data_IF_513308964773
#
_entry.id   IF_513308964773
#
_cell.length_a   1.000
_cell.length_b   1.000
_cell.length_c   1.000
_cell.angle_alpha   90.00
_cell.angle_beta   90.00
_cell.angle_gamma   90.00
#
_symmetry.space_group_name_H-M   'P 1'
#
loop_
_entity.id
_entity.type
_entity.pdbx_description
1 polymer ?
#
# COMPACT_ATOMS: atom_id res chain seq x y z
N UNK A 1 9.01 50.57 -28.95
CA UNK A 1 10.20 49.57 -28.81
C UNK A 1 9.45 48.37 -28.02
N UNK A 2 9.12 47.28 -29.07
CA UNK A 2 9.10 46.13 -28.37
C UNK A 2 10.16 45.55 -27.13
N UNK A 3 9.96 45.33 -26.19
CA UNK A 3 11.27 44.73 -25.05
C UNK A 3 11.50 43.18 -25.54
N UNK A 4 12.88 42.38 -25.90
CA UNK A 4 12.09 41.25 -25.60
C UNK A 4 12.82 40.65 -24.57
N UNK A 5 11.70 39.53 -24.76
CA UNK A 5 11.23 38.52 -23.62
C UNK A 5 12.09 37.19 -23.91
N UNK A 6 13.32 37.74 -22.87
CA UNK A 6 14.03 36.58 -23.01
C UNK A 6 13.47 35.42 -22.74
N UNK A 7 13.37 34.33 -23.39
CA UNK A 7 12.95 33.01 -22.79
C UNK A 7 14.07 32.72 -21.96
N UNK A 8 13.42 32.67 -20.84
CA UNK A 8 14.07 32.03 -19.82
C UNK A 8 13.93 30.04 -19.67
N UNK A 9 15.10 30.01 -19.96
CA UNK A 9 15.29 28.61 -20.17
C UNK A 9 14.67 28.32 -18.08
N UNK A 10 14.14 27.27 -18.89
CA UNK A 10 13.52 26.08 -17.42
C UNK A 10 13.76 24.76 -17.53
N UNK A 11 14.17 24.19 -16.66
CA UNK A 11 14.20 22.77 -16.31
C UNK A 11 12.96 22.09 -15.32
N UNK A 12 12.76 20.71 -15.70
CA UNK A 12 11.70 20.61 -15.18
C UNK A 12 12.47 19.83 -13.65
N UNK A 13 11.69 19.81 -12.47
CA UNK A 13 12.13 19.41 -11.37
C UNK A 13 11.24 18.01 -11.01
N UNK A 14 11.95 16.86 -10.46
CA UNK A 14 11.23 15.99 -10.01
C UNK A 14 11.42 15.81 -8.57
N UNK A 15 10.76 14.74 -7.94
CA UNK A 15 11.40 13.76 -7.09
C UNK A 15 11.57 12.20 -7.70
N UNK A 16 12.12 11.12 -7.58
CA UNK A 16 12.67 10.22 -7.51
C UNK A 16 12.66 9.28 -6.57
N UNK A 17 12.23 8.03 -6.57
CA UNK A 17 12.98 7.15 -5.54
C UNK A 17 13.48 6.00 -5.95
N UNK A 18 14.64 5.48 -4.47
CA UNK A 18 15.57 4.49 -5.16
C UNK A 18 15.06 3.40 -4.19
N UNK A 19 15.51 1.92 -4.46
CA UNK A 19 15.22 1.12 -3.75
C UNK A 19 16.99 0.60 -2.63
N UNK A 20 16.52 0.84 -1.17
CA UNK A 20 17.24 0.21 -0.39
C UNK A 20 16.90 -0.45 0.95
N UNK A 21 17.81 -1.02 1.40
CA UNK A 21 16.88 -1.40 3.11
C UNK A 21 16.03 -0.41 3.47
N UNK A 22 16.02 1.09 3.10
CA UNK A 22 15.13 1.61 3.23
C UNK A 22 14.67 2.56 1.78
N UNK A 23 13.73 2.65 1.29
CA UNK A 23 13.70 3.28 -0.21
C UNK A 23 13.98 4.68 0.11
N UNK A 24 14.66 5.54 -0.54
CA UNK A 24 15.47 7.19 -0.32
C UNK A 24 14.52 7.93 -1.82
N UNK A 25 14.35 8.95 -1.59
CA UNK A 25 14.09 10.09 -2.25
C UNK A 25 14.98 10.74 -2.29
N UNK A 26 15.00 11.48 -3.56
CA UNK A 26 16.28 12.36 -3.89
C UNK A 26 15.28 13.53 -4.74
N UNK A 27 15.43 14.44 -5.07
CA UNK A 27 15.07 15.35 -5.69
C UNK A 27 16.35 15.54 -7.54
N UNK A 28 16.19 15.83 -8.39
CA UNK A 28 16.29 15.32 -9.40
C UNK A 28 15.67 16.86 -10.34
N UNK A 29 16.75 17.70 -10.79
CA UNK A 29 16.69 18.93 -11.79
C UNK A 29 17.15 18.14 -13.06
N UNK A 30 16.40 17.70 -14.27
CA UNK A 30 16.53 17.61 -15.82
C UNK A 30 17.59 18.78 -16.44
N UNK A 31 18.51 18.94 -15.97
CA UNK A 31 19.18 19.78 -17.29
C UNK A 31 19.94 19.96 -18.17
N UNK A 32 20.11 18.43 -18.54
CA UNK A 32 21.05 18.00 -19.91
C UNK A 32 22.53 18.20 -20.13
N UNK A 33 23.01 18.89 -19.08
CA UNK A 33 24.68 19.54 -19.09
C UNK A 33 25.48 19.04 -18.96
N UNK A 34 25.67 18.10 -18.96
CA UNK A 34 26.20 16.33 -18.78
C UNK A 34 26.29 15.77 -20.21
N UNK A 35 25.13 15.71 -20.65
CA UNK A 35 24.70 15.11 -21.72
C UNK A 35 23.19 14.78 -21.72
N UNK A 36 22.83 13.80 -22.98
CA UNK A 36 21.29 13.58 -23.02
C UNK A 36 20.98 12.63 -21.70
N UNK A 37 19.42 13.13 -21.23
CA UNK A 37 19.04 12.27 -20.04
C UNK A 37 20.18 12.47 -18.82
N UNK A 38 20.54 13.32 -18.82
CA UNK A 38 21.30 13.81 -17.62
C UNK A 38 20.90 14.90 -16.75
N UNK A 39 21.42 15.31 -15.04
CA UNK A 39 20.73 16.62 -14.71
C UNK A 39 22.04 16.87 -13.05
N UNK A 40 20.60 17.07 -12.12
CA UNK A 40 21.13 17.47 -11.08
C UNK A 40 20.50 16.93 -10.20
N UNK A 41 20.90 16.18 -8.84
CA UNK A 41 20.39 15.85 -7.65
C UNK A 41 21.00 16.09 -6.38
N UNK A 42 19.91 16.35 -5.38
CA UNK A 42 20.01 16.97 -4.41
C UNK A 42 18.95 15.74 -3.47
N UNK A 43 19.87 15.53 -2.30
CA UNK A 43 20.09 14.10 -1.63
C UNK A 43 20.48 14.28 -0.40
N UNK A 44 20.14 13.38 0.76
CA UNK A 44 20.91 13.16 1.69
C UNK A 44 21.31 11.96 1.93
N UNK A 45 22.21 11.59 2.45
CA UNK A 45 23.11 10.27 2.63
C UNK A 45 23.18 9.58 4.12
N UNK A 46 22.93 8.64 4.63
CA UNK A 46 24.05 8.37 5.79
C UNK A 46 22.93 7.39 6.20
N UNK A 47 23.69 7.46 7.50
CA UNK A 47 22.69 6.52 8.96
C UNK A 47 22.16 7.54 10.22
N UNK A 48 20.69 7.18 10.47
CA UNK A 48 20.12 7.78 11.99
C UNK A 48 20.43 6.72 13.09
N UNK A 49 21.19 5.99 13.15
CA UNK A 49 21.58 5.32 13.90
C UNK A 49 22.55 5.42 15.07
N UNK A 50 22.44 5.65 16.08
CA UNK A 50 23.48 6.02 17.34
C UNK A 50 25.08 5.91 16.78
N UNK A 51 25.94 6.54 16.89
CA UNK A 51 27.27 6.74 16.86
C UNK A 51 27.81 6.48 15.65
N UNK A 52 26.80 7.08 14.67
CA UNK A 52 27.08 7.67 13.55
C UNK A 52 26.82 8.93 13.10
N UNK A 53 27.35 9.66 11.97
CA UNK A 53 27.22 11.00 11.70
C UNK A 53 26.30 11.55 11.40
N UNK A 54 24.81 10.74 11.45
CA UNK A 54 23.91 11.16 10.95
C UNK A 54 23.51 11.39 9.10
N UNK A 55 22.94 11.86 8.58
CA UNK A 55 22.76 12.08 7.33
C UNK A 55 23.33 13.52 6.99
N UNK A 56 24.19 13.22 5.30
CA UNK A 56 24.79 14.09 5.15
C UNK A 56 24.08 14.88 3.77
N UNK A 57 23.90 16.26 3.41
CA UNK A 57 23.60 16.61 2.25
C UNK A 57 24.50 16.62 1.22
N UNK A 58 24.21 15.69 0.27
CA UNK A 58 25.42 15.73 -1.22
C UNK A 58 24.14 16.19 -2.11
N UNK A 59 25.11 16.36 -3.37
CA UNK A 59 24.96 17.19 -4.45
C UNK A 59 25.58 16.57 -5.90
N UNK A 60 25.00 16.12 -6.86
CA UNK A 60 25.47 15.90 -8.21
C UNK A 60 25.00 16.55 -9.46
N UNK A 61 26.30 17.27 -9.99
CA UNK A 61 25.44 18.25 -11.17
C UNK A 61 25.92 17.51 -12.63
N UNK A 62 26.17 16.10 -12.65
CA UNK A 62 26.57 15.04 -13.57
C UNK A 62 25.78 13.93 -13.48
N UNK A 63 24.29 13.94 -12.95
CA UNK A 63 23.83 12.79 -12.32
C UNK A 63 22.98 12.03 -13.61
N UNK A 64 22.98 10.41 -14.02
CA UNK A 64 21.80 10.36 -14.85
C UNK A 64 20.68 10.60 -14.37
N UNK A 65 20.21 10.18 -15.36
CA UNK A 65 18.00 9.99 -15.04
C UNK A 65 17.89 9.03 -14.31
N UNK A 66 17.42 9.40 -13.18
CA UNK A 66 16.84 8.43 -11.93
C UNK A 66 16.35 7.08 -12.56
N UNK A 67 15.66 7.31 -13.75
CA UNK A 67 15.05 6.00 -14.37
C UNK A 67 16.33 5.37 -15.55
N UNK A 68 17.15 5.46 -15.66
CA UNK A 68 18.30 4.99 -15.74
C UNK A 68 18.82 3.88 -14.87
N UNK A 69 18.93 3.58 -13.87
CA UNK A 69 19.48 3.46 -12.52
C UNK A 69 18.83 1.83 -12.26
N UNK A 70 19.36 0.98 -11.72
CA UNK A 70 18.47 -0.29 -11.74
C UNK A 70 17.90 -0.50 -10.21
N UNK A 71 18.26 0.54 -9.51
CA UNK A 71 17.46 0.41 -8.07
C UNK A 71 16.26 1.58 -8.25
N UNK A 72 16.00 2.57 -9.43
CA UNK A 72 14.79 2.87 -9.63
C UNK A 72 13.89 2.37 -8.91
N UNK A 73 12.94 2.88 -8.15
CA UNK A 73 11.57 2.45 -8.15
C UNK A 73 10.35 2.66 -9.71
N UNK A 74 10.08 1.85 -10.96
CA UNK A 74 9.37 2.47 -11.71
C UNK A 74 8.23 2.84 -11.38
N UNK A 75 7.69 4.20 -12.24
CA UNK A 75 7.11 5.38 -11.70
C UNK A 75 6.92 6.18 -10.65
N UNK A 76 7.83 6.10 -10.33
CA UNK A 76 8.04 7.48 -9.35
C UNK A 76 8.62 8.35 -9.07
N UNK A 77 9.12 8.92 -10.35
CA UNK A 77 9.67 10.02 -11.05
C UNK A 77 8.63 10.93 -11.16
N UNK A 78 7.99 11.94 -10.00
CA UNK A 78 7.12 12.84 -10.22
C UNK A 78 7.51 13.86 -10.63
N UNK A 79 6.98 14.70 -11.42
CA UNK A 79 7.33 15.89 -12.07
C UNK A 79 6.55 17.35 -10.73
N UNK A 80 7.66 18.10 -9.90
CA UNK A 80 7.24 19.06 -8.58
C UNK A 80 7.30 20.23 -9.27
N UNK A 81 7.87 20.18 -10.42
CA UNK A 81 7.46 21.90 -10.85
C UNK A 81 8.62 22.13 -12.05
N UNK A 82 8.74 23.38 -11.83
CA UNK A 82 9.73 23.97 -13.15
C UNK A 82 10.74 24.84 -12.13
N UNK A 83 12.00 24.75 -12.54
CA UNK A 83 12.89 25.91 -12.26
C UNK A 83 13.50 26.86 -12.95
N UNK A 84 14.05 28.26 -13.01
CA UNK A 84 14.93 28.57 -14.23
C UNK A 84 16.31 28.39 -14.26
N UNK A 85 16.84 28.69 -15.09
CA UNK A 85 18.52 28.06 -14.99
C UNK A 85 19.05 29.45 -14.11
N UNK A 86 18.14 30.97 -14.19
CA UNK A 86 19.03 31.90 -12.94
C UNK A 86 18.85 31.46 -11.62
N UNK A 87 18.20 30.91 -11.33
CA UNK A 87 17.51 29.85 -9.99
C UNK A 87 18.44 28.92 -9.76
N UNK A 88 19.10 28.15 -10.40
CA UNK A 88 19.74 27.16 -10.29
C UNK A 88 20.58 26.98 -8.72
N UNK A 89 21.59 28.50 -8.83
CA UNK A 89 22.56 28.54 -7.52
C UNK A 89 21.50 28.67 -6.35
N UNK A 90 20.79 29.48 -6.24
CA UNK A 90 19.63 29.73 -5.07
C UNK A 90 19.10 28.22 -4.89
N UNK A 91 18.91 27.55 -5.59
CA UNK A 91 18.08 26.05 -5.86
C UNK A 91 18.77 25.36 -4.35
N UNK A 92 20.14 25.67 -5.08
CA UNK A 92 21.08 24.41 -3.67
C UNK A 92 21.46 25.03 -2.57
N UNK A 93 21.46 26.35 -2.53
CA UNK A 93 21.52 27.34 -1.50
C UNK A 93 20.01 26.55 -0.47
N UNK A 94 18.69 26.83 -0.96
CA UNK A 94 17.94 26.56 -0.36
C UNK A 94 17.74 25.04 0.22
N UNK A 95 18.16 24.37 -0.58
CA UNK A 95 18.38 22.48 -0.55
C UNK A 95 19.48 22.23 0.89
N UNK A 96 20.37 22.97 0.92
CA UNK A 96 21.31 23.03 1.45
C UNK A 96 21.13 23.98 2.94
N UNK A 97 20.40 24.80 3.28
CA UNK A 97 19.69 25.38 4.37
C UNK A 97 18.76 24.49 4.98
N UNK A 98 17.86 23.44 4.79
CA UNK A 98 17.26 22.41 5.54
C UNK A 98 17.98 22.08 6.34
N UNK A 99 18.03 21.67 7.03
CA UNK A 99 18.96 20.98 8.06
C UNK A 99 18.84 19.21 8.00
N UNK A 100 19.93 18.70 7.80
CA UNK A 100 19.83 17.15 8.02
C UNK A 100 19.37 16.74 9.05
N UNK A 101 19.06 15.62 8.91
CA UNK A 101 18.66 14.41 9.48
C UNK A 101 19.96 13.90 10.72
N UNK A 102 19.83 14.27 12.18
CA UNK A 102 21.18 13.77 12.94
C UNK A 102 20.59 12.36 13.27
N UNK A 103 21.69 11.82 14.17
CA UNK A 103 21.36 10.15 14.62
C UNK A 103 20.13 10.54 15.82
N UNK A 104 18.88 9.16 15.66
CA UNK A 104 17.79 9.40 15.86
C UNK A 104 17.11 8.34 16.85
N UNK A 105 17.89 7.01 16.54
CA UNK A 105 17.82 5.60 16.42
C UNK A 105 19.08 5.00 17.60
N UNK A 106 18.63 4.29 18.38
CA UNK A 106 19.67 3.31 19.21
C UNK A 106 20.13 2.62 18.41
N UNK A 107 21.58 1.71 18.81
CA UNK A 107 21.72 0.43 17.89
C UNK A 107 20.65 -0.65 17.51
N UNK A 108 20.14 -0.82 18.53
CA UNK A 108 18.78 -1.83 18.82
C UNK A 108 17.29 -1.40 18.11
N UNK A 109 17.59 -0.02 17.62
CA UNK A 109 16.60 0.25 16.20
C UNK A 109 15.56 0.89 17.17
N UNK A 110 15.49 1.13 18.27
CA UNK A 110 14.80 1.84 19.44
C UNK A 110 14.51 3.30 18.95
N UNK A 111 13.86 4.00 19.15
CA UNK A 111 14.22 5.55 19.54
C UNK A 111 15.17 6.17 20.39
N UNK A 112 15.92 7.15 20.04
CA UNK A 112 16.36 7.74 21.29
C UNK A 112 14.97 8.65 21.79
N UNK A 113 14.50 9.40 21.40
CA UNK A 113 13.54 10.13 21.71
C UNK A 113 11.89 9.59 21.37
N UNK A 114 11.54 9.06 21.98
CA UNK A 114 9.84 8.27 21.36
C UNK A 114 9.17 9.45 21.26
N UNK A 115 9.08 10.84 21.74
CA UNK A 115 7.99 11.96 21.44
C UNK A 115 8.44 12.43 20.28
N UNK A 116 9.64 12.25 19.64
CA UNK A 116 9.63 13.18 18.36
C UNK A 116 9.62 11.83 17.19
N UNK A 117 8.92 12.01 15.83
CA UNK A 117 8.85 11.19 14.78
C UNK A 117 10.43 10.88 14.27
N UNK A 118 10.53 10.35 13.62
CA UNK A 118 12.13 9.99 12.78
C UNK A 118 12.18 10.40 11.33
N UNK A 119 12.71 11.13 11.30
CA UNK A 119 13.15 12.35 10.23
C UNK A 119 14.14 11.37 9.52
N UNK A 120 13.81 11.05 7.92
CA UNK A 120 15.30 10.62 7.45
C UNK A 120 15.54 11.66 6.09
N UNK A 121 15.87 10.75 4.58
CA UNK A 121 15.65 11.31 3.75
C UNK A 121 14.73 12.00 3.02
N UNK A 122 13.52 10.70 3.54
CA UNK A 122 11.90 11.05 2.60
C UNK A 122 11.50 12.64 3.66
N UNK A 123 11.83 13.02 4.90
CA UNK A 123 10.98 14.02 5.42
C UNK A 123 12.23 15.18 5.12
N UNK A 124 13.29 15.18 4.93
CA UNK A 124 14.32 16.17 4.45
C UNK A 124 13.84 16.45 3.24
N UNK A 125 13.62 15.58 1.82
CA UNK A 125 13.30 15.82 0.54
C UNK A 125 11.84 16.77 0.58
N UNK A 126 11.27 15.95 1.71
CA UNK A 126 9.64 16.83 1.73
C UNK A 126 10.12 18.40 1.79
N UNK A 127 10.51 18.62 2.71
CA UNK A 127 11.21 19.83 3.91
C UNK A 127 11.67 20.86 2.72
N UNK A 128 12.38 20.11 1.78
CA UNK A 128 13.24 21.02 0.60
C UNK A 128 12.72 21.19 0.02
N UNK A 129 11.48 20.55 -0.68
CA UNK A 129 10.25 20.82 -1.48
C UNK A 129 9.22 22.03 -1.16
N UNK A 130 8.76 21.95 0.18
CA UNK A 130 8.45 22.95 0.41
C UNK A 130 9.02 24.61 0.54
N UNK A 131 10.33 24.25 1.02
CA UNK A 131 11.40 25.50 0.99
C UNK A 131 11.68 25.84 -0.48
N UNK A 132 11.71 25.23 -1.23
CA UNK A 132 12.08 25.74 -2.52
C UNK A 132 10.21 26.56 -3.35
N UNK A 133 9.50 26.09 -2.68
CA UNK A 133 8.16 26.64 -2.87
C UNK A 133 7.68 27.90 -2.63
N UNK A 134 8.00 27.86 -0.88
CA UNK A 134 7.94 29.14 0.14
C UNK A 134 9.14 30.23 -0.88
N UNK A 135 10.15 29.96 -0.97
CA UNK A 135 11.41 30.57 -2.02
C UNK A 135 11.15 31.22 -3.31
N UNK A 136 10.16 30.54 -3.73
CA UNK A 136 9.53 30.59 -5.24
C UNK A 136 10.53 30.92 -6.38
N UNK A 137 10.85 28.98 -5.95
CA UNK A 137 12.38 29.31 -6.73
C UNK A 137 11.53 27.81 -8.35
N UNK A 138 10.35 27.38 -7.60
CA UNK A 138 9.86 26.14 -8.41
C UNK A 138 8.30 26.49 -8.68
N UNK A 139 7.90 26.68 -9.56
CA UNK A 139 6.49 27.15 -10.22
C UNK A 139 5.74 25.90 -10.80
N UNK A 140 4.42 25.72 -9.89
CA UNK A 140 3.39 24.92 -10.89
C UNK A 140 1.66 25.23 -10.21
N UNK A 141 0.55 25.49 -10.57
CA UNK A 141 -0.14 25.88 -10.06
C UNK A 141 -1.04 24.45 -10.22
N UNK A 142 -0.37 23.18 -10.68
CA UNK A 142 -1.37 21.65 -10.48
C UNK A 142 -0.05 21.47 -9.16
N UNK A 143 1.18 21.70 -8.45
CA UNK A 143 2.11 21.36 -7.80
C UNK A 143 1.15 21.52 -6.50
N UNK A 144 0.21 22.37 -5.92
CA UNK A 144 -0.40 23.07 -4.89
C UNK A 144 -1.44 21.67 -4.75
N UNK A 145 -1.84 20.96 -5.85
CA UNK A 145 -3.10 20.03 -5.21
C UNK A 145 -1.91 18.81 -4.74
N UNK A 146 -0.61 18.54 -5.59
CA UNK A 146 0.35 17.44 -5.17
C UNK A 146 1.17 17.70 -3.63
N UNK A 147 1.14 18.96 -3.09
CA UNK A 147 1.34 19.52 -2.17
C UNK A 147 0.46 19.09 -0.97
N UNK A 148 -1.06 19.29 -1.50
CA UNK A 148 -2.20 19.11 -0.67
C UNK A 148 -2.44 17.44 -0.95
N UNK A 149 -1.82 16.76 -1.64
CA UNK A 149 -1.94 15.25 -1.75
C UNK A 149 -0.74 15.27 -0.84
N UNK A 150 0.23 15.59 -0.51
CA UNK A 150 1.71 15.45 0.58
C UNK A 150 0.78 16.14 2.13
N UNK A 151 0.01 17.03 2.50
CA UNK A 151 -0.60 17.02 3.93
C UNK A 151 -1.49 16.39 3.88
N UNK A 152 -2.38 15.59 3.09
CA UNK A 152 -3.51 14.50 3.41
C UNK A 152 -2.71 13.29 3.84
N UNK A 153 -1.01 13.49 3.48
CA UNK A 153 -0.01 12.22 4.00
C UNK A 153 0.73 12.13 5.40
N UNK A 154 0.41 13.32 5.95
CA UNK A 154 1.42 13.47 6.68
C UNK A 154 0.53 13.95 7.77
N UNK A 155 -0.44 13.12 8.21
CA UNK A 155 -0.55 12.39 10.07
C UNK A 155 -0.09 11.29 9.95
N UNK A 156 0.97 10.73 10.18
CA UNK A 156 1.29 9.57 10.28
C UNK A 156 2.29 9.01 9.90
N UNK A 157 3.75 9.78 10.25
CA UNK A 157 5.25 9.02 10.36
C UNK A 157 5.17 8.13 11.49
N UNK A 158 4.68 6.91 11.63
CA UNK A 158 5.43 6.26 12.03
C UNK A 158 5.31 4.48 11.04
N UNK A 159 6.31 4.32 10.56
CA UNK A 159 6.75 2.92 10.18
C UNK A 159 6.28 3.00 8.37
N UNK A 160 7.05 3.35 7.61
CA UNK A 160 7.25 2.97 6.48
C UNK A 160 8.29 1.56 6.17
N UNK A 161 7.63 -0.03 7.09
CA UNK A 161 8.26 -1.23 6.35
C UNK A 161 6.76 -1.94 5.55
N UNK A 162 6.77 -2.02 4.19
CA UNK A 162 5.78 -2.49 3.94
C UNK A 162 6.45 -2.59 2.10
N UNK A 163 6.92 -3.30 1.72
CA UNK A 163 8.07 -3.43 0.53
C UNK A 163 6.33 -4.05 0.05
N UNK A 164 5.68 -3.55 -1.46
CA UNK A 164 4.91 -4.09 -2.35
C UNK A 164 3.35 -3.46 -1.50
N UNK A 165 2.89 -2.63 -2.15
CA UNK A 165 1.47 -2.26 -3.03
C UNK A 165 1.93 -1.60 -4.02
N UNK A 166 1.74 -1.96 -5.56
CA UNK A 166 1.14 -1.33 -5.91
C UNK A 166 -0.14 -1.17 -6.42
N UNK A 167 -1.32 0.18 -5.97
CA UNK A 167 -2.47 -0.42 -6.22
C UNK A 167 -2.45 -0.47 -7.40
N UNK A 168 -3.59 -1.34 -7.69
CA UNK A 168 -4.08 -1.98 -9.05
C UNK A 168 -5.39 -0.62 -9.88
N UNK A 169 -4.72 0.53 -10.12
CA UNK A 169 -6.17 1.39 -10.49
C UNK A 169 -6.07 1.32 -11.59
N UNK A 170 -5.58 1.01 -12.94
CA UNK A 170 -5.89 0.35 -14.01
C UNK A 170 -6.58 -0.59 -14.22
N UNK A 171 -7.73 -0.26 -14.43
CA UNK A 171 -8.93 -1.35 -14.74
C UNK A 171 -8.40 -2.06 -16.32
N UNK A 172 -7.48 -1.45 -16.90
CA UNK A 172 -6.34 -2.40 -18.63
C UNK A 172 -5.97 -3.43 -18.10
N UNK A 173 -4.60 -3.26 -16.98
CA UNK A 173 -4.19 -4.67 -16.51
C UNK A 173 -4.79 -5.72 -16.46
N UNK A 174 -3.84 -6.78 -16.81
CA UNK A 174 -4.14 -8.43 -16.47
C UNK A 174 -2.59 -8.64 -15.14
N UNK A 175 -3.03 -8.90 -14.50
CA UNK A 175 -1.74 -9.50 -13.29
C UNK A 175 -2.26 -11.13 -13.47
N UNK A 176 -1.03 -11.96 -13.82
CA UNK A 176 -0.87 -13.74 -14.04
C UNK A 176 -1.78 -13.93 -15.12
N UNK A 177 -2.41 -12.69 -16.07
CA UNK A 177 -3.39 -13.42 -16.85
C UNK A 177 -4.71 -13.34 -16.56
N UNK A 178 -5.36 -13.10 -15.37
CA UNK A 178 -6.48 -12.54 -14.76
C UNK A 178 -6.23 -11.07 -14.77
N UNK A 179 -7.69 -10.42 -15.91
CA UNK A 179 -8.20 -9.36 -15.65
C UNK A 179 -8.50 -8.65 -14.51
N UNK A 180 -8.27 -7.52 -14.17
CA UNK A 180 -9.03 -6.59 -13.35
C UNK A 180 -10.40 -6.64 -13.02
N UNK A 181 -11.10 -6.81 -14.37
CA UNK A 181 -12.81 -7.29 -13.93
C UNK A 181 -13.43 -8.67 -13.07
N UNK A 182 -12.04 -9.51 -13.62
CA UNK A 182 -12.47 -10.95 -12.90
C UNK A 182 -12.03 -10.67 -11.77
N UNK A 183 -10.74 -9.95 -10.89
CA UNK A 183 -10.45 -9.70 -9.45
C UNK A 183 -11.82 -8.77 -9.02
N UNK A 184 -12.59 -7.88 -9.31
CA UNK A 184 -13.25 -7.32 -8.85
C UNK A 184 -14.93 -8.29 -8.89
N UNK A 185 -14.95 -8.65 -9.79
CA UNK A 185 -16.48 -9.98 -9.82
C UNK A 185 -16.20 -10.95 -8.49
N UNK A 186 -14.72 -11.58 -8.14
CA UNK A 186 -14.06 -11.62 -6.97
C UNK A 186 -13.98 -11.47 -5.89
N UNK A 187 -13.89 -10.16 -5.91
CA UNK A 187 -14.01 -9.26 -4.60
C UNK A 187 -15.58 -9.35 -4.28
N UNK A 188 -16.63 -8.61 -5.13
CA UNK A 188 -17.90 -8.84 -4.71
C UNK A 188 -18.55 -9.91 -3.80
N UNK A 189 -17.68 -11.10 -4.63
CA UNK A 189 -18.35 -12.16 -4.23
C UNK A 189 -17.68 -12.36 -3.01
N UNK A 190 -16.68 -12.03 -2.77
CA UNK A 190 -16.25 -12.12 -1.12
C UNK A 190 -17.33 -11.09 -0.32
N UNK A 191 -17.27 -9.82 -0.95
CA UNK A 191 -18.62 -8.92 0.35
C UNK A 191 -20.21 -9.95 0.25
N UNK A 192 -20.22 -10.07 -1.20
CA UNK A 192 -21.54 -11.21 -1.17
C UNK A 192 -21.92 -12.75 0.08
N UNK A 193 -20.43 -13.37 0.32
CA UNK A 193 -20.33 -14.13 1.43
C UNK A 193 -20.97 -13.78 2.88
N UNK A 194 -21.03 -12.17 2.83
CA UNK A 194 -21.36 -11.66 4.36
C UNK A 194 -22.86 -11.68 3.76
N UNK A 195 -23.64 -11.91 3.34
CA UNK A 195 -25.30 -11.90 3.14
C UNK A 195 -25.56 -13.44 2.94
N UNK A 196 -24.63 -14.26 2.33
CA UNK A 196 -25.31 -15.73 1.99
C UNK A 196 -25.07 -16.42 3.29
N UNK A 197 -23.83 -15.89 3.79
CA UNK A 197 -23.78 -16.83 5.42
C UNK A 197 -24.30 -16.47 6.88
N UNK A 198 -23.65 -15.05 6.96
CA UNK A 198 -24.22 -13.97 8.15
C UNK A 198 -25.39 -13.01 8.08
N UNK A 199 -25.70 -12.49 7.65
CA UNK A 199 -26.52 -10.98 7.39
C UNK A 199 -25.73 -9.88 6.16
N UNK A 200 -26.65 -9.50 5.72
CA UNK A 200 -26.42 -8.08 5.27
C UNK A 200 -25.55 -7.02 5.71
N UNK A 201 -25.44 -6.72 7.16
CA UNK A 201 -25.18 -5.80 7.64
C UNK A 201 -24.85 -6.72 9.06
N UNK A 202 -23.70 -7.12 9.10
CA UNK A 202 -22.91 -8.21 10.19
C UNK A 202 -22.33 -7.43 10.61
N UNK A 203 -22.00 -7.06 12.13
CA UNK A 203 -21.32 -6.30 13.14
C UNK A 203 -19.46 -6.80 12.39
N UNK A 204 -18.96 -7.65 12.41
CA UNK A 204 -17.85 -8.13 11.88
C UNK A 204 -17.75 -8.13 10.52
N UNK A 205 -18.05 -7.38 9.36
CA UNK A 205 -18.48 -7.47 7.97
C UNK A 205 -17.17 -8.28 7.47
N UNK A 206 -16.39 -9.09 7.52
CA UNK A 206 -15.12 -9.76 7.22
C UNK A 206 -15.78 -10.65 6.26
N UNK A 207 -15.71 -10.52 5.05
CA UNK A 207 -16.27 -12.04 4.15
C UNK A 207 -14.87 -11.85 3.23
N UNK A 208 -14.79 -13.51 2.60
CA UNK A 208 -13.64 -14.72 1.79
C UNK A 208 -14.38 -14.88 1.37
N UNK A 209 -13.58 -15.19 -0.41
CA UNK A 209 -13.92 -16.41 -1.17
C UNK A 209 -12.46 -16.70 -1.79
N UNK A 210 -12.49 -17.95 -2.20
CA UNK A 210 -11.23 -18.53 -2.32
C UNK A 210 -11.55 -19.39 -3.61
N UNK A 211 -10.97 -19.29 -4.80
CA UNK A 211 -11.23 -19.18 -6.22
C UNK A 211 -9.90 -20.28 -6.85
N UNK A 212 -10.63 -20.87 -7.60
CA UNK A 212 -9.27 -22.22 -8.70
C UNK A 212 -9.54 -21.17 -10.03
N UNK A 213 -8.54 -19.70 -10.64
CA UNK A 213 -8.43 -19.62 -11.38
C UNK A 213 -7.87 -20.53 -12.92
N UNK A 214 -7.49 -21.28 -12.31
CA UNK A 214 -7.21 -22.38 -13.81
C UNK A 214 -8.09 -23.80 -13.86
N UNK A 215 -9.47 -23.40 -13.59
CA UNK A 215 -10.50 -24.19 -13.74
C UNK A 215 -11.89 -23.87 -14.49
N UNK A 216 -12.28 -23.62 -15.02
CA UNK A 216 -14.01 -23.12 -15.52
C UNK A 216 -13.44 -22.13 -16.68
N UNK A 217 -15.05 -21.42 -16.78
CA UNK A 217 -14.71 -20.40 -17.91
C UNK A 217 -13.95 -19.35 -17.85
N UNK A 218 -12.86 -18.21 -18.22
CA UNK A 218 -13.31 -17.07 -17.82
C UNK A 218 -12.76 -16.29 -16.74
N UNK A 219 -13.64 -16.79 -15.74
CA UNK A 219 -13.50 -15.87 -14.47
C UNK A 219 -12.96 -16.99 -13.89
N UNK A 220 -12.79 -18.29 -13.60
CA UNK A 220 -12.40 -19.01 -12.73
C UNK A 220 -13.34 -19.68 -11.88
N UNK A 221 -13.28 -20.79 -10.91
CA UNK A 221 -14.24 -21.30 -10.23
C UNK A 221 -14.20 -21.64 -8.93
N UNK A 222 -15.20 -21.17 -8.42
CA UNK A 222 -15.41 -20.72 -6.63
C UNK A 222 -15.26 -22.10 -5.96
N UNK A 223 -14.50 -22.03 -5.52
CA UNK A 223 -14.31 -23.24 -4.19
C UNK A 223 -15.06 -23.70 -2.99
N UNK A 224 -15.12 -22.20 -2.13
CA UNK A 224 -16.30 -21.90 -1.25
C UNK A 224 -15.31 -20.80 -0.80
N UNK A 225 -16.56 -20.19 -0.17
CA UNK A 225 -16.74 -18.74 0.78
C UNK A 225 -16.64 -19.16 2.23
N UNK A 226 -16.25 -17.93 2.80
CA UNK A 226 -16.01 -18.06 4.59
C UNK A 226 -16.74 -16.73 5.00
N UNK A 227 -17.00 -16.01 6.31
CA UNK A 227 -17.03 -14.85 6.66
C UNK A 227 -16.79 -15.01 8.37
N UNK A 228 -16.86 -14.04 8.91
CA UNK A 228 -16.59 -13.53 10.07
C UNK A 228 -17.52 -14.20 10.88
N UNK A 229 -17.13 -14.97 11.72
CA UNK A 229 -18.47 -15.75 12.65
C UNK A 229 -18.09 -15.75 14.20
N UNK A 230 -17.13 -15.25 14.53
CA UNK A 230 -16.92 -15.16 15.89
C UNK A 230 -18.05 -15.00 16.82
N UNK A 231 -18.80 -14.12 16.39
CA UNK A 231 -20.04 -13.64 17.70
C UNK A 231 -21.04 -15.00 17.72
N UNK A 232 -21.52 -15.70 16.37
CA UNK A 232 -21.97 -17.45 16.33
C UNK A 232 -21.47 -18.09 16.96
N UNK A 233 -20.29 -18.46 16.97
CA UNK A 233 -19.53 -19.80 17.01
C UNK A 233 -19.01 -19.12 18.95
N UNK A 234 -18.70 -18.61 19.22
CA UNK A 234 -17.87 -17.74 20.28
C UNK A 234 -16.21 -17.91 19.87
N UNK A 235 -15.86 -18.72 19.36
CA UNK A 235 -14.07 -19.00 18.49
C UNK A 235 -13.74 -17.59 17.88
N UNK A 236 -13.04 -16.85 18.80
CA UNK A 236 -12.23 -15.99 18.46
C UNK A 236 -11.32 -16.03 16.80
N UNK A 237 -11.10 -17.02 16.87
CA UNK A 237 -10.27 -17.29 15.53
C UNK A 237 -10.85 -17.71 14.06
N UNK A 238 -12.53 -17.68 14.35
CA UNK A 238 -13.14 -17.29 12.97
C UNK A 238 -13.62 -16.29 12.50
N UNK A 239 -12.49 -15.82 12.06
CA UNK A 239 -12.52 -14.47 11.01
C UNK A 239 -12.48 -15.25 9.33
N UNK A 240 -13.18 -14.14 9.01
CA UNK A 240 -13.80 -14.72 7.12
C UNK A 240 -12.14 -15.06 6.74
N UNK A 241 -11.18 -15.39 7.20
CA UNK A 241 -9.98 -16.05 6.35
C UNK A 241 -10.35 -17.13 6.76
N UNK A 242 -9.85 -17.40 7.72
CA UNK A 242 -9.89 -18.79 8.61
C UNK A 242 -11.10 -19.63 8.25
N UNK A 243 -12.24 -19.30 8.57
CA UNK A 243 -13.79 -19.63 7.75
C UNK A 243 -13.27 -19.86 6.66
N UNK A 244 -13.04 -19.45 5.89
CA UNK A 244 -13.08 -19.70 4.20
C UNK A 244 -11.77 -20.81 4.15
N UNK A 245 -10.95 -21.09 5.01
CA UNK A 245 -9.76 -21.62 4.76
C UNK A 245 -10.44 -23.30 5.24
N UNK A 246 -11.32 -23.18 6.17
CA UNK A 246 -11.78 -24.37 7.16
C UNK A 246 -12.90 -25.40 6.10
N UNK A 247 -14.08 -23.58 5.47
CA UNK A 247 -14.84 -24.36 4.34
C UNK A 247 -14.04 -25.03 3.22
N UNK A 248 -13.08 -24.38 2.59
CA UNK A 248 -12.83 -25.16 1.29
C UNK A 248 -12.38 -26.37 1.64
N UNK A 249 -11.11 -26.62 2.97
CA UNK A 249 -11.17 -27.97 3.07
C UNK A 249 -11.80 -29.16 3.43
N UNK A 250 -13.55 -28.81 3.86
CA UNK A 250 -14.17 -29.39 4.41
C UNK A 250 -14.68 -29.69 2.80
N UNK A 251 -14.88 -29.02 1.92
CA UNK A 251 -14.93 -29.12 0.26
C UNK A 251 -14.25 -29.57 -0.45
N UNK A 252 -12.88 -29.86 -0.13
CA UNK A 252 -12.35 -30.50 -0.81
C UNK A 252 -11.93 -31.55 -0.57
N UNK A 253 -11.79 -31.72 0.71
CA UNK A 253 -11.52 -33.05 1.21
C UNK A 253 -12.72 -34.22 1.14
N UNK A 254 -14.11 -33.84 0.57
CA UNK A 254 -15.42 -34.37 1.20
C UNK A 254 -15.25 -35.67 0.53
N UNK A 255 -15.43 -36.97 0.93
CA UNK A 255 -15.72 -38.18 0.40
C UNK A 255 -17.28 -38.35 -0.87
N UNK A 256 -17.82 -36.91 -0.89
CA UNK A 256 -19.04 -37.05 -1.62
C UNK A 256 -18.99 -36.17 -2.31
N UNK A 257 -17.94 -34.99 -2.30
CA UNK A 257 -17.68 -33.93 -2.82
C UNK A 257 -17.33 -33.85 -4.41
N UNK A 258 -17.39 -33.00 -5.04
CA UNK A 258 -16.78 -33.28 -6.62
C UNK A 258 -15.05 -33.36 -6.85
N UNK A 259 -14.89 -33.09 -5.36
CA UNK A 259 -13.10 -32.63 -5.63
C UNK A 259 -12.31 -34.00 -4.71
N UNK A 260 -13.00 -34.91 -3.69
CA UNK A 260 -13.10 -35.76 -3.06
C UNK A 260 -11.30 -36.07 -2.87
N UNK A 261 -10.97 -35.09 -2.39
CA UNK A 261 -9.05 -34.86 -2.30
C UNK A 261 -8.63 -35.86 -0.73
N UNK A 262 -7.61 -36.23 -0.82
CA UNK A 262 -6.93 -36.41 0.15
C UNK A 262 -5.99 -34.72 1.16
N UNK A 263 -5.79 -35.60 2.01
CA UNK A 263 -5.60 -34.09 3.14
C UNK A 263 -3.99 -33.81 2.51
N UNK A 264 -3.67 -34.36 1.82
CA UNK A 264 -2.17 -34.29 1.11
C UNK A 264 -2.18 -33.73 -0.09
N UNK A 265 -3.52 -34.40 -0.86
CA UNK A 265 -3.79 -33.51 -1.83
C UNK A 265 -4.29 -32.00 -1.86
N UNK A 266 -5.51 -32.02 -0.56
CA UNK A 266 -6.19 -30.43 -0.55
C UNK A 266 -5.02 -29.69 0.13
N UNK A 267 -3.91 -30.21 0.66
CA UNK A 267 -2.57 -29.56 0.87
C UNK A 267 -2.33 -28.75 -0.51
N UNK A 268 -1.74 -29.51 -1.33
CA UNK A 268 -1.44 -29.22 -2.41
C UNK A 268 -2.26 -28.41 -3.43
N UNK A 269 -3.86 -28.61 -3.39
CA UNK A 269 -4.52 -27.78 -4.07
C UNK A 269 -4.42 -26.26 -3.69
N UNK A 270 -4.34 -26.08 -2.38
CA UNK A 270 -4.28 -24.53 -1.80
C UNK A 270 -3.22 -23.82 -2.85
N UNK A 271 -2.59 -24.61 -3.10
CA UNK A 271 -1.03 -23.90 -3.90
C UNK A 271 -1.60 -23.53 -5.32
N UNK A 272 -2.39 -23.58 -5.68
CA UNK A 272 -2.78 -22.99 -7.24
C UNK A 272 -4.29 -22.09 -7.16
N UNK A 273 -4.83 -21.95 -5.59
CA UNK A 273 -6.24 -21.60 -5.05
C UNK A 273 -5.62 -19.59 -4.99
N UNK A 274 -6.40 -18.89 -5.52
CA UNK A 274 -6.55 -17.34 -5.30
C UNK A 274 -7.13 -17.29 -4.26
N UNK A 275 -6.85 -16.11 -3.03
CA UNK A 275 -8.08 -15.77 -1.72
C UNK A 275 -8.51 -14.56 -2.00
N UNK A 276 -9.65 -14.08 -2.15
CA UNK A 276 -9.85 -12.41 -2.00
C UNK A 276 -10.79 -12.52 -1.03
N UNK A 277 -10.67 -11.35 0.04
CA UNK A 277 -11.04 -11.04 0.95
C UNK A 277 -11.39 -9.83 1.32
N UNK A 278 -12.62 -9.21 1.54
CA UNK A 278 -12.49 -7.16 1.32
C UNK A 278 -11.90 -6.58 2.48
N UNK A 279 -11.24 -6.93 3.62
CA UNK A 279 -10.29 -6.17 4.11
C UNK A 279 -9.05 -6.95 4.62
N UNK A 280 -7.61 -6.63 5.03
CA UNK A 280 -6.63 -6.48 4.99
C UNK A 280 -6.43 -7.74 5.98
N UNK A 281 -6.08 -8.97 5.72
CA UNK A 281 -5.96 -10.07 6.86
C UNK A 281 -4.85 -9.55 8.21
N UNK A 282 -5.34 -9.58 9.29
CA UNK A 282 -4.80 -8.84 10.47
C UNK A 282 -3.18 -10.62 10.79
N UNK A 283 -2.62 -10.31 11.24
CA UNK A 283 -1.50 -11.23 11.70
C UNK A 283 -1.96 -12.37 11.38
N UNK A 284 -2.64 -12.72 12.32
CA UNK A 284 -2.62 -14.46 12.52
C UNK A 284 -3.39 -14.55 11.54
N UNK A 285 -4.29 -14.33 10.02
CA UNK A 285 -5.08 -15.01 8.78
C UNK A 285 -3.99 -14.67 8.31
N UNK A 286 -3.25 -13.63 7.91
CA UNK A 286 -2.08 -13.45 7.19
C UNK A 286 -0.89 -14.67 7.16
N UNK A 287 -0.34 -15.03 8.35
CA UNK A 287 0.48 -16.16 8.63
C UNK A 287 -0.44 -17.19 8.32
N UNK A 288 -1.75 -17.73 8.71
CA UNK A 288 -2.46 -18.63 7.97
C UNK A 288 -2.26 -19.33 6.83
N UNK A 289 -2.91 -17.74 5.79
CA UNK A 289 -2.52 -17.93 4.47
C UNK A 289 -1.13 -17.96 4.05
N UNK A 290 -0.02 -17.85 4.73
CA UNK A 290 1.53 -18.10 4.12
C UNK A 290 1.46 -19.63 4.23
N UNK A 291 0.95 -20.21 5.66
CA UNK A 291 0.88 -21.43 5.88
C UNK A 291 -0.15 -22.32 5.05
N UNK A 292 -0.84 -22.01 4.71
CA UNK A 292 -2.17 -22.29 3.56
C UNK A 292 -1.16 -22.92 2.01
N UNK A 293 -0.34 -21.27 1.58
CA UNK A 293 0.71 -21.52 0.27
C UNK A 293 -0.08 -21.27 -0.35
N UNK A 294 -1.18 -20.39 -0.55
CA UNK A 294 -1.79 -19.73 -1.66
C UNK A 294 -1.11 -19.29 -2.50
N UNK A 295 -1.62 -19.30 -3.90
CA UNK A 295 -1.57 -18.57 -5.28
C UNK A 295 -1.08 -17.51 -4.98
N UNK A 296 -1.99 -16.63 -4.84
CA UNK A 296 -2.37 -15.50 -5.08
C UNK A 296 -3.55 -15.00 -3.44
N UNK A 297 -3.38 -13.49 -2.84
CA UNK A 297 -3.81 -12.94 -1.64
C UNK A 297 -4.09 -11.55 -2.16
N UNK A 298 -5.62 -11.33 -2.26
CA UNK A 298 -5.99 -10.32 -2.38
C UNK A 298 -6.69 -9.60 -1.48
N UNK A 299 -6.68 -8.86 -1.44
CA UNK A 299 -7.48 -7.73 -0.16
C UNK A 299 -7.98 -6.55 -0.62
N UNK A 300 -9.06 -5.99 -0.15
CA UNK A 300 -10.03 -4.57 -0.35
C UNK A 300 -9.16 -3.66 0.42
N UNK A 301 -9.88 -3.58 1.89
CA UNK A 301 -9.77 -2.44 2.72
C UNK A 301 -8.67 -2.70 3.54
N UNK A 302 -7.87 -1.85 3.82
CA UNK A 302 -6.49 -1.62 4.08
C UNK A 302 -6.48 -1.80 5.89
N UNK A 303 -5.84 -2.49 6.63
CA UNK A 303 -5.70 -2.28 8.48
C UNK A 303 -5.35 -0.68 8.31
N UNK A 304 -4.51 0.14 7.73
CA UNK A 304 -5.35 1.76 8.24
C UNK A 304 -6.28 1.53 7.87
N UNK A 305 -7.10 1.65 7.30
CA UNK A 305 -8.37 2.11 6.96
C UNK A 305 -9.37 1.80 7.98
N UNK A 306 -8.95 0.41 8.11
CA UNK A 306 -9.85 -0.07 9.58
C UNK A 306 -9.50 0.48 10.76
N UNK A 307 -8.63 0.93 10.86
CA UNK A 307 -8.16 1.34 12.46
C UNK A 307 -8.80 3.59 12.03
N UNK A 308 -8.71 3.62 11.03
CA UNK A 308 -9.61 4.79 11.16
C UNK A 308 -10.77 5.03 11.09
N UNK A 309 -11.63 3.56 10.42
CA UNK A 309 -12.63 3.42 11.50
C UNK A 309 -13.34 2.94 12.13
N UNK A 310 -12.35 3.21 13.15
CA UNK A 310 -12.45 2.33 14.36
C UNK A 310 -12.48 1.01 15.01
N UNK A 311 -11.93 0.08 14.40
CA UNK A 311 -11.42 -1.19 14.53
C UNK A 311 -10.33 -1.34 14.92
N UNK A 312 -10.28 -2.18 15.76
CA UNK A 312 -8.77 -2.82 16.67
C UNK A 312 -8.24 -3.57 15.82
N UNK A 313 -7.33 -2.97 15.51
CA UNK A 313 -6.13 -4.43 15.15
C UNK A 313 -4.60 -4.69 15.55
N UNK A 314 -4.26 -5.65 15.84
CA UNK A 314 -2.51 -5.47 15.69
C UNK A 314 -1.74 -4.98 14.54
N UNK A 315 -1.20 -3.96 14.55
CA UNK A 315 -0.45 -3.15 13.51
C UNK A 315 0.89 -3.71 12.70
N UNK A 316 0.49 -5.06 12.34
CA UNK A 316 1.79 -5.14 11.44
C UNK A 316 0.96 -5.85 10.19
N UNK A 317 1.06 -5.03 9.30
CA UNK A 317 0.87 -5.09 7.59
C UNK A 317 0.86 -6.69 7.26
N UNK A 318 -0.17 -7.18 6.53
CA UNK A 318 0.26 -8.45 5.91
C UNK A 318 1.22 -8.34 5.17
N UNK A 319 1.79 -7.48 4.63
CA UNK A 319 2.75 -7.46 3.84
C UNK A 319 4.30 -7.37 4.57
N UNK A 320 4.07 -7.14 5.60
CA UNK A 320 5.42 -7.61 7.15
C UNK A 320 5.46 -9.07 7.38
N UNK A 321 4.12 -9.51 7.21
CA UNK A 321 4.14 -11.05 7.82
C UNK A 321 4.68 -11.70 6.48
N UNK A 322 4.50 -11.32 5.10
CA UNK A 322 4.55 -12.25 3.89
C UNK A 322 5.84 -11.85 4.28
N UNK A 323 6.73 -10.64 3.98
CA UNK A 323 8.13 -10.42 3.83
C UNK A 323 8.96 -11.63 5.36
N UNK A 324 8.66 -11.49 6.26
CA UNK A 324 8.61 -12.30 7.62
C UNK A 324 8.69 -13.97 7.02
N UNK A 325 8.55 -14.46 5.66
CA UNK A 325 7.70 -15.50 5.98
C UNK A 325 8.97 -16.42 4.60
N UNK A 326 10.12 -15.63 4.50
CA UNK A 326 11.09 -16.19 3.54
C UNK A 326 11.47 -17.41 3.54
N UNK A 327 11.41 -18.36 4.85
CA UNK A 327 12.22 -19.75 5.35
C UNK A 327 10.80 -20.63 4.16
N UNK A 328 9.52 -20.36 4.20
CA UNK A 328 8.58 -21.02 3.37
C UNK A 328 8.24 -21.24 1.82
N UNK A 329 8.73 -22.54 1.31
CA UNK A 329 8.98 -22.97 0.02
C UNK A 329 7.85 -22.62 -0.82
N UNK A 330 6.52 -21.93 -0.86
CA UNK A 330 5.89 -21.46 -1.15
C UNK A 330 5.56 -19.90 -1.29
N UNK A 331 5.94 -19.49 -2.87
CA UNK A 331 5.29 -18.14 -3.24
C UNK A 331 4.15 -17.41 -3.21
N UNK A 332 3.52 -17.05 -2.13
CA UNK A 332 1.97 -16.34 -2.71
C UNK A 332 2.21 -14.98 -3.37
N UNK A 333 1.64 -14.62 -4.01
CA UNK A 333 1.19 -12.95 -4.77
C UNK A 333 0.33 -12.27 -3.77
N UNK A 334 1.30 -11.30 -3.25
CA UNK A 334 0.02 -10.05 -2.47
C UNK A 334 -0.82 -9.19 -3.62
N UNK A 335 -1.83 -8.47 -3.42
CA UNK A 335 -2.72 -7.46 -3.89
C UNK A 335 -3.53 -6.72 -3.31
N UNK A 336 -3.29 -5.82 -2.51
CA UNK A 336 -3.79 -4.63 -1.82
C UNK A 336 -4.59 -4.27 -2.28
N UNK A 337 -5.55 -3.38 -1.62
CA UNK A 337 -6.45 -2.11 -1.86
C UNK A 337 -7.28 -2.45 -3.11
N UNK A 338 -7.73 -3.72 -3.70
CA UNK A 338 -9.02 -3.66 -4.69
C UNK A 338 -10.13 -3.47 -4.15
N UNK A 339 -10.56 -2.49 -5.24
CA UNK A 339 -11.88 -2.37 -4.78
C UNK A 339 -12.42 -1.62 -3.76
N UNK A 340 -11.58 -0.78 -3.08
CA UNK A 340 -11.47 -0.22 -2.03
C UNK A 340 -13.14 0.82 -2.15
N UNK A 341 -13.09 1.30 -3.13
CA UNK A 341 -14.81 2.14 -3.21
C UNK A 341 -15.72 1.25 -2.93
N UNK A 342 -15.58 -0.06 -3.12
CA UNK A 342 -17.00 -0.60 -2.52
C UNK A 342 -16.53 -1.81 -1.12
N UNK A 343 -15.50 -2.22 -0.92
CA UNK A 343 -15.21 -2.33 0.43
C UNK A 343 -15.22 -1.53 1.58
N UNK A 344 -14.94 -0.24 0.92
CA UNK A 344 -14.51 0.38 2.74
C UNK A 344 -16.20 0.78 3.57
N UNK A 345 -16.80 1.00 2.38
CA UNK A 345 -18.52 1.71 3.14
C UNK A 345 -18.88 -0.01 3.72
N UNK A 346 -18.47 -1.21 4.08
CA UNK A 346 -18.98 -2.52 5.00
C UNK A 346 -18.56 -2.08 6.11
N UNK A 347 -17.35 -0.99 6.46
CA UNK A 347 -16.48 -0.89 7.34
C UNK A 347 -16.57 0.26 8.53
N UNK A 348 -17.81 1.30 7.40
CA UNK A 348 -17.63 2.59 8.03
C UNK A 348 -19.15 2.93 9.25
N UNK A 349 -19.85 1.89 9.10
CA UNK A 349 -21.02 2.02 9.86
C UNK A 349 -20.77 2.09 11.47
N UNK A 350 -20.36 0.63 11.73
CA UNK A 350 -20.29 0.17 12.79
C UNK A 350 -19.93 0.97 14.39
N UNK A 351 -19.16 1.96 14.07
CA UNK A 351 -18.76 3.14 14.80
C UNK A 351 -18.99 4.65 14.89
N UNK A 352 -19.87 4.74 13.59
CA UNK A 352 -20.17 5.94 12.87
C UNK A 352 -21.53 5.71 13.08
N UNK A 353 -22.35 6.52 14.20
CA UNK A 353 -23.87 6.91 13.84
C UNK A 353 -24.20 6.82 12.93
N UNK A 354 -23.89 8.07 12.29
CA UNK A 354 -24.27 9.18 11.24
C UNK A 354 -24.12 8.32 9.77
N UNK A 355 -23.46 7.51 9.76
CA UNK A 355 -23.16 6.83 8.58
C UNK A 355 -24.28 5.82 8.44
N UNK A 356 -24.63 5.88 6.72
CA UNK A 356 -25.37 4.57 6.32
C UNK A 356 -25.81 3.54 6.73
N UNK A 357 -26.77 2.82 7.28
CA UNK A 357 -26.89 1.25 7.17
C UNK A 357 -26.71 0.80 5.24
N UNK A 358 -26.01 -0.51 5.41
CA UNK A 358 -25.98 -1.36 4.72
C UNK A 358 -27.13 -1.87 3.82
N UNK A 359 -27.45 -1.20 2.35
CA UNK A 359 -28.75 -1.94 1.79
C UNK A 359 -29.46 -3.09 2.09
N UNK A 360 -30.57 -2.76 2.25
CA UNK A 360 -31.47 -4.08 3.03
C UNK A 360 -31.14 -4.11 4.82
N UNK A 361 -30.48 -3.20 5.36
CA UNK A 361 -30.54 -2.86 6.77
C UNK A 361 -30.97 -1.63 7.31
N UNK A 362 -31.41 -1.23 8.29
CA UNK A 362 -32.12 0.43 9.18
C UNK A 362 -31.31 0.16 10.39
N UNK A 363 -31.35 1.43 10.79
CA UNK A 363 -30.31 1.49 12.32
C UNK A 363 -31.54 1.53 13.10
N UNK A 364 -31.52 0.33 14.66
CA UNK A 364 -32.05 0.11 15.18
C UNK A 364 -31.57 0.18 16.36
N UNK A 365 -31.88 0.90 17.59
CA UNK A 365 -31.22 0.79 19.24
C UNK A 365 -29.61 1.06 18.95
N UNK A 366 -28.95 1.94 17.69
CA UNK A 366 -27.73 2.34 17.53
C UNK A 366 -26.70 1.48 16.87
N UNK A 367 -27.80 0.18 16.06
CA UNK A 367 -26.77 -0.84 15.54
C UNK A 367 -27.68 -0.73 13.88
N UNK A 368 -27.22 -1.05 12.85
CA UNK A 368 -27.98 -1.82 11.68
C UNK A 368 -27.87 -3.40 12.14
N UNK A 369 -29.47 -3.31 11.82
CA UNK A 369 -30.04 -4.79 11.49
C UNK A 369 -31.32 -4.50 10.31
N UNK A 370 -30.83 -5.93 9.99
CA UNK A 370 -31.56 -6.51 8.46
C UNK A 370 -32.92 -5.61 9.04
N UNK A 371 -33.85 -5.67 7.75
CA UNK A 371 -34.91 -5.03 7.60
C UNK A 371 -36.23 -6.18 7.96
#
# INVERSE_FOLDING_TARGET
MATPIIATTAYNVYTAESLGIINHIKIFIETHETGPSTGRTYEVTGTVVKDGEGQMYEEDHGASDPTNRPEHVPGTKFKIGTVREIDLKRFSEVCQSVPTPEPQLNLKGSRMNPSKPVRRCTEWTKEAVEALIDARITYDMAGIKALLQLSLLWVSSVTQTAAHQQPLADSRLAINGIPFATRAYWMRVANQALSDLVSPCPFGAFGTAIVNHTSGDGLGELVCIGANSIGSTGNPTLHGEIAAINNCTAVLTSPTGPYNLTASQAQTAFKSLSLYTNAESCPMCASAIRWAGFKEYIYGTSIDTLIEKGWGQIRIASADVFAASYDLSTATRLMGEVLTNETDPYFAWQYDPVYPCPAGCERKEGSCAAV
#
